data_IF_336288676860
#
_entry.id   IF_336288676860
#
_cell.length_a   1.000
_cell.length_b   1.000
_cell.length_c   1.000
_cell.angle_alpha   90.00
_cell.angle_beta   90.00
_cell.angle_gamma   90.00
#
_symmetry.space_group_name_H-M   'P 1'
#
loop_
_entity.id
_entity.type
_entity.pdbx_description
1 polymer ?
#
# COMPACT_ATOMS: atom_id res chain seq x y z
N UNK A 1 -14.65 16.42 -0.88
CA UNK A 1 -14.97 14.91 -0.30
C UNK A 1 -16.05 15.29 0.85
N UNK A 2 -16.86 15.09 1.18
CA UNK A 2 -17.99 14.93 2.37
C UNK A 2 -17.24 13.59 3.52
N UNK A 3 -16.79 14.00 4.56
CA UNK A 3 -15.96 13.13 5.79
C UNK A 3 -17.60 11.50 6.18
N UNK A 4 -17.35 10.58 5.86
CA UNK A 4 -18.98 9.79 6.21
C UNK A 4 -17.80 8.10 6.53
N UNK A 5 -18.42 7.38 7.43
CA UNK A 5 -17.78 6.31 7.35
C UNK A 5 -18.24 5.46 6.39
N UNK A 6 -17.80 5.26 5.07
CA UNK A 6 -18.82 4.57 4.28
C UNK A 6 -17.27 4.41 2.89
N UNK A 7 -16.92 2.86 2.87
CA UNK A 7 -16.00 2.75 1.59
C UNK A 7 -16.44 3.22 0.24
N UNK A 8 -15.69 4.29 -0.25
CA UNK A 8 -15.56 4.75 -1.02
C UNK A 8 -15.89 4.19 -2.37
N UNK A 9 -16.72 4.39 -3.46
CA UNK A 9 -17.17 3.84 -4.79
C UNK A 9 -15.67 3.86 -5.57
N UNK A 10 -15.70 2.92 -6.28
CA UNK A 10 -14.33 2.92 -6.78
C UNK A 10 -13.91 4.34 -8.00
N UNK A 11 -14.96 5.11 -8.83
CA UNK A 11 -15.04 5.98 -9.19
C UNK A 11 -14.12 7.47 -8.41
N UNK A 12 -14.95 7.19 -7.35
CA UNK A 12 -14.37 8.50 -6.28
C UNK A 12 -12.91 8.15 -5.83
N UNK A 13 -12.58 7.03 -5.95
CA UNK A 13 -11.37 6.73 -5.30
C UNK A 13 -10.06 7.56 -6.51
N UNK A 14 -10.81 6.46 -7.47
CA UNK A 14 -10.03 6.89 -9.03
C UNK A 14 -9.56 8.14 -9.00
N UNK A 15 -10.81 9.35 -8.79
CA UNK A 15 -10.61 10.99 -9.10
C UNK A 15 -9.90 11.36 -7.99
N UNK A 16 -9.92 10.67 -7.17
CA UNK A 16 -8.68 11.26 -5.89
C UNK A 16 -7.25 10.92 -6.08
N UNK A 17 -7.19 9.61 -6.37
CA UNK A 17 -6.01 9.15 -7.01
C UNK A 17 -4.93 9.98 -7.78
N UNK A 18 -6.33 10.52 -9.12
CA UNK A 18 -5.42 10.96 -10.38
C UNK A 18 -5.18 12.49 -9.90
N UNK A 19 -6.00 13.06 -8.92
CA UNK A 19 -5.33 14.47 -8.56
C UNK A 19 -4.21 14.54 -7.72
N UNK A 20 -3.85 13.37 -6.84
CA UNK A 20 -2.68 13.08 -5.66
C UNK A 20 -1.57 12.60 -6.69
N UNK A 21 -1.27 12.46 -7.70
CA UNK A 21 -0.50 12.11 -8.61
C UNK A 21 -0.06 12.80 -9.06
N UNK A 22 -0.90 14.45 -9.58
CA UNK A 22 -0.57 15.50 -10.14
C UNK A 22 0.50 16.03 -9.26
N UNK A 23 0.54 16.11 -7.47
CA UNK A 23 1.07 16.67 -6.71
C UNK A 23 2.39 16.80 -6.11
N UNK A 24 3.46 15.77 -7.21
CA UNK A 24 4.43 15.74 -7.59
C UNK A 24 5.03 14.94 -8.87
N UNK A 25 6.32 15.19 -9.71
CA UNK A 25 6.73 14.96 -10.80
C UNK A 25 6.94 12.99 -10.77
N UNK A 26 7.11 12.74 -9.70
CA UNK A 26 7.45 11.27 -9.27
C UNK A 26 6.05 10.45 -10.03
N UNK A 27 5.05 11.14 -9.34
CA UNK A 27 3.17 10.75 -9.10
C UNK A 27 3.18 9.76 -10.98
N UNK A 28 3.88 10.32 -11.89
CA UNK A 28 3.90 9.94 -13.12
C UNK A 28 4.36 8.28 -13.21
N UNK A 29 5.56 8.52 -12.42
CA UNK A 29 5.95 6.70 -11.80
C UNK A 29 4.93 5.70 -11.70
N UNK A 30 3.97 6.50 -10.97
CA UNK A 30 2.67 5.28 -10.35
C UNK A 30 1.63 5.41 -10.71
N UNK A 31 1.47 6.13 -12.54
CA UNK A 31 0.34 6.30 -13.09
C UNK A 31 -0.39 5.02 -13.25
N UNK A 32 0.31 4.04 -13.71
CA UNK A 32 -0.25 2.68 -14.06
C UNK A 32 -0.29 1.64 -12.59
N UNK A 33 -1.23 1.69 -11.98
CA UNK A 33 -1.88 0.69 -11.14
C UNK A 33 -1.66 -0.84 -11.17
N UNK A 34 -1.85 -1.14 -12.11
CA UNK A 34 -1.95 -2.71 -12.21
C UNK A 34 -0.03 -3.29 -12.89
N UNK A 35 0.75 -2.20 -12.82
CA UNK A 35 1.80 -2.48 -12.62
C UNK A 35 2.27 -2.73 -11.20
N UNK A 36 2.27 -1.82 -10.32
CA UNK A 36 2.15 -1.86 -9.32
C UNK A 36 1.92 -3.34 -8.69
N UNK A 37 0.27 -3.93 -8.33
CA UNK A 37 -0.20 -4.98 -8.49
C UNK A 37 0.70 -5.81 -8.71
N UNK A 38 1.11 -5.99 -10.02
CA UNK A 38 2.17 -7.36 -10.48
C UNK A 38 3.55 -6.74 -10.12
N UNK A 39 3.98 -5.85 -9.98
CA UNK A 39 5.19 -5.92 -9.07
C UNK A 39 5.23 -6.25 -7.67
N UNK A 40 4.00 -6.21 -6.58
CA UNK A 40 3.77 -6.60 -5.17
C UNK A 40 3.45 -8.09 -5.46
N UNK A 41 3.10 -8.59 -6.51
CA UNK A 41 2.61 -10.25 -6.30
C UNK A 41 4.40 -10.94 -6.74
N UNK A 42 5.43 -10.51 -6.79
CA UNK A 42 6.51 -10.62 -7.45
C UNK A 42 7.45 -11.08 -5.92
N UNK A 43 6.90 -10.51 -5.51
CA UNK A 43 7.40 -10.02 -4.10
C UNK A 43 7.68 -11.56 -2.99
N UNK A 44 8.73 -11.75 -3.05
CA UNK A 44 8.97 -13.09 -1.97
C UNK A 44 8.24 -13.07 -0.61
N UNK A 45 7.70 -14.30 -0.12
CA UNK A 45 7.01 -14.02 1.35
C UNK A 45 7.46 -13.57 2.25
N UNK A 46 8.79 -13.97 2.17
CA UNK A 46 10.11 -13.35 3.45
C UNK A 46 10.10 -12.01 3.50
N UNK A 47 9.87 -11.05 2.35
CA UNK A 47 9.59 -9.84 2.60
C UNK A 47 8.22 -9.03 2.74
N UNK A 48 7.43 -9.74 2.72
CA UNK A 48 5.87 -9.19 2.86
C UNK A 48 5.67 -9.17 3.96
N UNK A 49 5.65 -7.81 4.91
CA UNK A 49 5.38 -7.60 6.09
C UNK A 49 3.75 -8.17 6.51
N UNK A 50 3.07 -8.20 5.87
CA UNK A 50 1.49 -9.03 6.44
C UNK A 50 1.97 -10.29 7.00
N UNK A 51 2.97 -11.17 6.49
CA UNK A 51 2.65 -12.77 6.46
C UNK A 51 4.04 -12.62 7.95
N UNK A 52 4.94 -11.93 7.70
CA UNK A 52 5.76 -11.74 8.44
C UNK A 52 5.03 -11.21 10.20
N UNK A 53 4.36 -10.01 9.87
CA UNK A 53 3.81 -10.21 11.82
C UNK A 53 2.21 -11.47 11.42
N UNK A 54 1.87 -11.90 10.61
CA UNK A 54 0.90 -12.74 10.57
C UNK A 54 1.33 -14.10 11.08
N UNK A 55 2.46 -14.49 11.11
CA UNK A 55 3.56 -15.67 11.49
C UNK A 55 3.88 -15.49 12.98
N UNK A 56 4.68 -14.47 13.40
CA UNK A 56 4.94 -13.82 14.73
C UNK A 56 3.92 -13.84 15.39
N UNK A 57 2.99 -13.40 15.07
CA UNK A 57 1.49 -13.44 16.50
C UNK A 57 1.01 -14.64 16.56
N UNK A 58 0.88 -15.96 15.55
CA UNK A 58 0.44 -17.59 15.37
C UNK A 58 1.91 -18.00 16.31
N UNK A 59 3.16 -17.26 16.18
CA UNK A 59 4.28 -18.31 17.28
C UNK A 59 4.31 -17.17 18.84
N UNK A 60 3.56 -15.80 18.85
CA UNK A 60 3.65 -15.43 20.17
C UNK A 60 4.94 -14.39 20.49
N UNK A 61 5.58 -14.16 19.09
CA UNK A 61 7.03 -13.38 18.81
C UNK A 61 6.44 -12.08 19.08
N UNK A 62 7.61 -11.10 19.95
CA UNK A 62 7.59 -9.81 19.20
C UNK A 62 8.61 -9.87 18.42
N UNK A 63 8.64 -8.95 17.53
CA UNK A 63 9.51 -8.61 16.36
C UNK A 63 10.24 -7.06 16.53
N UNK A 64 11.45 -6.71 16.22
CA UNK A 64 12.00 -5.42 16.70
C UNK A 64 12.11 -5.18 15.28
N UNK A 65 12.24 -3.38 14.78
CA UNK A 65 12.04 -2.69 14.02
C UNK A 65 12.54 -1.18 14.25
N UNK A 66 14.03 -1.30 13.63
CA UNK A 66 14.55 0.40 13.99
C UNK A 66 14.02 1.06 12.79
N UNK A 67 14.82 2.22 13.47
CA UNK A 67 14.69 3.44 12.33
C UNK A 67 15.83 4.00 11.83
N UNK A 68 16.16 3.93 10.57
CA UNK A 68 16.47 4.75 10.00
C UNK A 68 16.95 5.64 8.91
N UNK A 69 17.58 6.45 8.60
CA UNK A 69 17.58 7.81 8.22
C UNK A 69 18.56 8.31 6.87
#
# INVERSE_FOLDING_TARGET
MELRNKKLTHDEFMTERHQVLQTWHTGKEVEKFEEGVKYQHTIPEQKRFSQALLKADREGRTLSQPRAA
#
